data_IF_654981041737
#
_entry.id   IF_654981041737
#
_cell.length_a   1.000
_cell.length_b   1.000
_cell.length_c   1.000
_cell.angle_alpha   90.00
_cell.angle_beta   90.00
_cell.angle_gamma   90.00
#
_symmetry.space_group_name_H-M   'P 1'
#
loop_
_entity.id
_entity.type
_entity.pdbx_description
1 polymer ?
#
# COMPACT_ATOMS: atom_id res chain seq x y z
N UNK A 1 23.65 -40.75 -3.98
CA UNK A 1 22.59 -40.11 -5.10
C UNK A 1 21.47 -39.33 -4.59
N UNK A 2 21.99 -37.60 -4.89
CA UNK A 2 21.40 -36.83 -4.24
C UNK A 2 20.18 -36.55 -5.03
N UNK A 3 19.19 -36.94 -5.04
CA UNK A 3 17.84 -36.53 -6.03
C UNK A 3 17.95 -34.88 -5.68
N UNK A 4 18.54 -33.85 -6.54
CA UNK A 4 17.66 -32.52 -6.66
C UNK A 4 16.14 -32.24 -7.09
N UNK A 5 15.67 -32.03 -6.00
CA UNK A 5 14.27 -31.34 -6.30
C UNK A 5 14.35 -30.18 -6.83
N UNK A 6 14.23 -30.13 -8.36
CA UNK A 6 13.80 -29.05 -9.22
C UNK A 6 11.85 -28.86 -9.05
N UNK A 7 12.39 -27.36 -8.02
CA UNK A 7 10.99 -26.71 -7.86
C UNK A 7 10.67 -25.84 -8.85
N UNK A 8 9.83 -26.86 -9.68
CA UNK A 8 8.97 -26.24 -11.14
C UNK A 8 8.33 -24.78 -10.50
N UNK A 9 8.90 -23.64 -10.19
CA UNK A 9 8.35 -22.18 -9.95
C UNK A 9 7.09 -22.07 -11.73
N UNK A 10 5.78 -22.43 -11.31
CA UNK A 10 4.64 -22.22 -12.07
C UNK A 10 5.07 -20.56 -12.13
N UNK A 11 5.36 -20.15 -13.29
CA UNK A 11 4.94 -18.43 -13.96
C UNK A 11 3.34 -19.26 -14.07
N UNK A 12 2.39 -18.63 -13.52
CA UNK A 12 1.56 -18.30 -14.34
C UNK A 12 1.78 -16.99 -14.98
N UNK A 13 1.38 -17.17 -16.48
CA UNK A 13 1.42 -15.69 -16.97
C UNK A 13 0.44 -14.52 -16.25
N UNK A 14 1.08 -13.93 -15.29
CA UNK A 14 0.46 -12.71 -14.93
C UNK A 14 -0.34 -11.71 -15.92
N UNK A 15 -1.50 -11.85 -16.13
CA UNK A 15 -1.83 -11.41 -17.09
C UNK A 15 -1.44 -9.42 -16.87
N UNK A 16 -1.51 -8.97 -18.24
CA UNK A 16 -1.22 -7.17 -17.80
C UNK A 16 -2.06 -6.84 -17.78
N UNK A 17 -2.16 -5.76 -16.95
CA UNK A 17 -3.22 -5.11 -16.28
C UNK A 17 -3.14 -3.66 -17.38
N UNK A 18 -5.02 -3.64 -17.77
CA UNK A 18 -4.73 -2.16 -18.60
C UNK A 18 -5.48 -0.72 -17.75
N UNK A 19 -5.22 0.16 -18.13
CA UNK A 19 -5.55 1.72 -17.79
C UNK A 19 -6.80 1.32 -17.47
N UNK A 20 -7.52 1.86 -16.66
CA UNK A 20 -8.96 1.29 -15.84
C UNK A 20 -9.61 0.04 -15.78
N UNK A 21 -8.58 -0.98 -15.31
CA UNK A 21 -8.76 -2.16 -15.06
C UNK A 21 -9.00 -1.77 -13.54
N UNK A 22 -10.09 -2.67 -12.69
CA UNK A 22 -10.04 -2.55 -10.99
C UNK A 22 -9.28 -3.60 -10.46
N UNK A 23 -8.63 -3.60 -9.75
CA UNK A 23 -7.93 -4.33 -8.72
C UNK A 23 -7.80 -4.09 -7.30
N UNK A 24 -6.99 -5.10 -6.60
CA UNK A 24 -7.29 -4.45 -5.45
C UNK A 24 -5.88 -4.48 -5.03
N UNK A 25 -5.17 -3.63 -3.55
CA UNK A 25 -4.09 -4.12 -3.15
C UNK A 25 -4.50 -4.26 -1.40
N UNK A 26 -3.62 -5.29 -0.73
CA UNK A 26 -4.59 -5.94 0.18
C UNK A 26 -3.26 -5.84 1.05
N UNK A 27 -3.38 -5.39 2.61
CA UNK A 27 -2.36 -5.50 3.56
C UNK A 27 -2.45 -7.41 3.97
N UNK A 28 -1.21 -7.89 4.04
CA UNK A 28 -1.82 -9.12 4.55
C UNK A 28 -0.56 -10.09 5.51
N UNK A 29 -1.29 -10.56 6.44
CA UNK A 29 -0.24 -11.57 7.53
C UNK A 29 -0.26 -12.79 6.65
N UNK A 30 1.19 -12.94 6.37
CA UNK A 30 1.44 -13.95 5.45
C UNK A 30 1.82 -15.34 6.41
N UNK A 31 2.35 -15.19 7.37
CA UNK A 31 1.95 -16.17 8.72
C UNK A 31 0.57 -16.57 9.09
N UNK A 32 -0.46 -16.04 9.15
CA UNK A 32 -1.84 -15.70 9.57
C UNK A 32 -2.27 -16.20 8.40
N UNK A 33 -1.78 -15.70 6.78
CA UNK A 33 -2.18 -16.57 5.73
C UNK A 33 -3.99 -15.68 5.65
N UNK A 34 -3.86 -14.20 5.91
CA UNK A 34 -5.24 -13.73 5.62
C UNK A 34 -4.87 -12.03 6.03
N UNK A 35 -6.10 -11.53 5.57
CA UNK A 35 -5.79 -10.12 4.78
C UNK A 35 -5.96 -8.99 6.12
N UNK A 36 -5.46 -8.03 6.32
CA UNK A 36 -5.67 -7.00 7.50
C UNK A 36 -6.62 -6.05 6.56
N UNK A 37 -6.42 -5.50 5.86
CA UNK A 37 -7.21 -4.30 5.29
C UNK A 37 -7.16 -4.73 3.53
N UNK A 38 -7.92 -4.49 3.05
CA UNK A 38 -7.96 -4.14 1.23
C UNK A 38 -8.53 -2.74 1.36
N UNK A 39 -8.37 -2.54 -0.27
CA UNK A 39 -8.75 -1.81 -1.18
C UNK A 39 -8.26 -1.05 -2.43
N UNK A 40 -9.89 -1.18 -3.21
CA UNK A 40 -9.81 -1.61 -4.42
C UNK A 40 -9.50 -0.23 -5.34
N UNK A 41 -8.68 -0.36 -6.26
CA UNK A 41 -7.94 0.68 -7.20
C UNK A 41 -8.05 0.45 -8.37
N UNK A 42 -8.04 1.55 -9.32
CA UNK A 42 -8.11 1.66 -10.49
C UNK A 42 -6.54 1.46 -10.94
N UNK A 43 -6.28 0.77 -12.05
CA UNK A 43 -5.12 0.28 -12.79
C UNK A 43 -5.15 1.96 -13.44
N UNK A 44 -3.82 2.63 -13.56
CA UNK A 44 -3.23 3.84 -14.10
C UNK A 44 -2.46 3.51 -15.27
N UNK A 45 -1.10 2.41 -14.43
CA UNK A 45 -0.16 2.10 -15.16
C UNK A 45 0.56 0.38 -14.68
N UNK A 46 0.46 -0.42 -15.81
CA UNK A 46 1.39 -1.53 -14.94
C UNK A 46 2.34 -1.91 -16.37
N UNK A 47 3.60 -1.48 -15.83
CA UNK A 47 4.64 -1.39 -16.52
C UNK A 47 5.99 -2.34 -15.73
N UNK A 48 6.78 -3.12 -16.61
CA UNK A 48 8.21 -3.14 -16.25
C UNK A 48 8.76 -3.23 -15.20
N UNK A 49 8.47 -1.32 -14.87
CA UNK A 49 9.44 -0.78 -13.42
C UNK A 49 8.87 -0.05 -12.48
N UNK A 50 7.66 0.40 -13.09
CA UNK A 50 6.74 0.65 -12.19
C UNK A 50 5.29 0.85 -12.31
N UNK A 51 4.12 0.45 -11.24
CA UNK A 51 2.72 0.48 -10.97
C UNK A 51 2.51 1.22 -10.41
N UNK A 52 0.94 2.48 -11.17
CA UNK A 52 0.61 3.31 -10.56
C UNK A 52 -0.71 2.82 -10.53
N UNK A 53 -1.45 3.31 -9.49
CA UNK A 53 -2.90 2.89 -9.10
C UNK A 53 -3.55 4.10 -8.69
N UNK A 54 -4.92 4.18 -8.86
CA UNK A 54 -5.70 5.88 -8.37
C UNK A 54 -6.65 4.88 -7.61
N UNK A 55 -6.82 6.02 -6.96
CA UNK A 55 -8.01 5.72 -5.50
C UNK A 55 -8.85 6.98 -5.57
N UNK A 56 -10.10 7.36 -5.82
CA UNK A 56 -11.08 7.99 -5.83
C UNK A 56 -11.44 8.31 -4.89
N UNK A 57 -11.68 9.67 -4.25
CA UNK A 57 -12.30 9.86 -3.05
C UNK A 57 -13.70 9.09 -3.22
N UNK A 58 -14.31 8.70 -2.07
CA UNK A 58 -15.13 7.29 -1.91
C UNK A 58 -15.55 6.38 -2.11
N UNK A 59 -14.16 5.83 -2.48
CA UNK A 59 -13.77 4.47 -2.47
C UNK A 59 -14.28 4.08 -1.47
N UNK A 60 -14.64 2.67 -1.41
CA UNK A 60 -14.97 1.42 0.18
C UNK A 60 -14.10 0.50 -0.18
N UNK A 61 -13.30 0.53 1.11
CA UNK A 61 -12.34 -0.34 1.23
C UNK A 61 -12.85 -1.26 3.14
N UNK A 62 -11.97 -2.04 3.02
CA UNK A 62 -12.42 -3.24 4.82
C UNK A 62 -11.37 -3.42 5.45
N UNK A 63 -11.55 -3.03 6.84
CA UNK A 63 -10.71 -3.42 7.21
C UNK A 63 -10.77 -4.34 8.75
N UNK A 64 -10.37 -4.99 9.06
CA UNK A 64 -10.18 -5.53 10.49
C UNK A 64 -11.12 -5.52 11.75
N UNK A 65 -12.15 -6.15 11.82
CA UNK A 65 -12.58 -5.69 13.41
C UNK A 65 -12.16 -5.93 14.85
N UNK A 66 -12.81 -5.79 15.78
CA UNK A 66 -11.77 -6.34 17.32
C UNK A 66 -11.62 -5.66 18.01
N UNK A 67 -10.67 -5.84 19.24
CA UNK A 67 -10.29 -5.23 20.27
C UNK A 67 -9.34 -4.22 19.67
N UNK A 68 -9.13 -3.35 19.94
CA UNK A 68 -8.05 -2.29 19.72
C UNK A 68 -6.72 -1.72 20.99
N UNK A 69 -6.07 -0.91 20.52
CA UNK A 69 -5.11 -0.39 21.69
C UNK A 69 -4.60 0.16 21.45
N UNK A 70 -3.22 0.05 22.04
CA UNK A 70 -2.08 1.11 22.04
C UNK A 70 -1.86 2.66 21.40
N UNK A 71 -1.32 3.17 20.76
CA UNK A 71 -1.12 4.38 20.78
C UNK A 71 -2.56 4.40 19.45
N UNK A 72 -3.06 5.68 20.07
CA UNK A 72 -4.14 6.45 19.45
C UNK A 72 -5.50 5.75 19.66
N UNK A 73 -5.14 4.33 20.18
CA UNK A 73 -6.21 3.31 20.06
C UNK A 73 -6.64 2.69 18.68
N UNK A 74 -5.34 2.81 17.72
CA UNK A 74 -5.39 1.76 17.05
C UNK A 74 -4.59 0.87 16.03
N UNK A 75 -4.14 0.08 16.78
CA UNK A 75 -3.40 -1.16 17.02
C UNK A 75 -4.00 -2.17 17.28
N UNK A 76 -4.82 -3.29 16.45
CA UNK A 76 -5.61 -4.46 16.43
C UNK A 76 -5.04 -5.27 17.71
N UNK A 77 -5.59 -5.49 18.86
CA UNK A 77 -5.16 -6.29 19.87
C UNK A 77 -5.37 -7.42 19.65
N UNK A 78 -6.60 -8.15 19.18
CA UNK A 78 -7.40 -9.07 18.78
C UNK A 78 -8.41 -9.02 18.06
N UNK A 79 -8.58 -9.47 16.68
CA UNK A 79 -9.14 -10.13 15.17
C UNK A 79 -10.34 -10.63 16.41
N UNK A 80 -11.48 -9.93 15.69
CA UNK A 80 -12.76 -10.65 16.16
C UNK A 80 -13.46 -11.98 15.00
N UNK A 81 -12.88 -12.24 14.33
CA UNK A 81 -13.11 -12.41 12.68
C UNK A 81 -13.73 -11.68 11.60
N UNK A 82 -14.42 -10.45 12.15
CA UNK A 82 -14.93 -9.68 11.25
C UNK A 82 -13.71 -8.31 10.37
N UNK A 83 -14.87 -8.25 9.51
CA UNK A 83 -14.49 -6.84 8.54
C UNK A 83 -15.63 -5.69 8.44
N UNK A 84 -15.10 -4.38 9.08
CA UNK A 84 -15.75 -3.58 8.63
C UNK A 84 -15.56 -2.50 7.42
N UNK A 85 -16.98 -2.22 6.45
CA UNK A 85 -16.30 -0.60 5.53
C UNK A 85 -15.68 0.09 6.15
N UNK A 86 -14.31 0.88 5.24
CA UNK A 86 -13.98 1.99 5.26
C UNK A 86 -13.95 2.71 3.86
N UNK A 87 -14.25 4.26 4.04
CA UNK A 87 -14.80 4.90 3.06
C UNK A 87 -13.27 6.18 3.10
N UNK A 88 -12.83 5.82 2.31
CA UNK A 88 -11.69 6.92 1.83
C UNK A 88 -12.04 8.18 1.48
N UNK A 89 -12.46 9.57 2.12
CA UNK A 89 -12.61 10.42 2.09
C UNK A 89 -11.36 11.75 1.76
N UNK A 90 -12.00 12.99 1.12
CA UNK A 90 -11.21 14.32 1.46
C UNK A 90 -10.25 14.28 -0.27
N UNK A 91 -9.49 13.12 -0.20
CA UNK A 91 -8.19 12.91 -1.24
C UNK A 91 -8.82 12.28 -2.44
N UNK A 92 -8.26 12.20 -3.84
CA UNK A 92 -8.07 11.41 -4.36
C UNK A 92 -6.50 11.39 -4.80
N UNK A 93 -6.18 9.75 -4.46
CA UNK A 93 -5.12 9.17 -4.49
C UNK A 93 -4.03 8.53 -5.93
N UNK A 94 -2.75 9.35 -5.76
CA UNK A 94 -2.91 8.11 -7.08
C UNK A 94 -0.88 7.27 -6.25
N UNK A 95 -0.76 6.71 -6.54
CA UNK A 95 -0.33 5.15 -5.58
C UNK A 95 1.07 5.25 -6.87
N UNK A 96 2.08 4.89 -6.77
CA UNK A 96 3.07 4.76 -7.47
C UNK A 96 4.02 4.01 -6.42
N UNK A 97 4.22 2.63 -7.28
CA UNK A 97 4.91 1.68 -6.89
C UNK A 97 6.15 1.33 -7.77
N UNK A 98 7.51 1.32 -7.37
CA UNK A 98 8.68 0.92 -8.00
C UNK A 98 8.64 -0.84 -7.85
N UNK A 99 9.02 -1.81 -8.84
CA UNK A 99 8.74 -3.05 -8.46
C UNK A 99 9.87 -3.37 -7.51
N UNK A 100 9.70 -4.03 -6.52
CA UNK A 100 10.78 -4.49 -5.46
C UNK A 100 11.20 -3.32 -4.35
N UNK A 101 10.44 -2.25 -4.34
CA UNK A 101 10.81 -1.31 -3.69
C UNK A 101 10.15 -2.12 -2.06
N UNK A 102 10.68 -1.02 -1.03
CA UNK A 102 9.57 -1.66 0.40
C UNK A 102 8.92 -0.47 0.49
N UNK A 103 8.62 0.40 -0.32
CA UNK A 103 7.37 1.60 -0.13
C UNK A 103 6.91 1.63 -1.27
N UNK A 104 5.96 2.81 -1.20
CA UNK A 104 5.10 3.02 -2.23
C UNK A 104 4.95 4.60 -2.11
N UNK A 105 4.97 5.80 -3.07
CA UNK A 105 5.02 7.15 -3.26
C UNK A 105 3.37 7.19 -3.48
N UNK A 106 2.49 8.05 -3.00
CA UNK A 106 1.42 8.60 -2.62
C UNK A 106 1.42 10.18 -2.53
N UNK A 107 0.36 10.92 -4.35
CA UNK A 107 0.53 11.65 -4.52
C UNK A 107 -1.34 11.93 -4.20
N UNK A 108 -1.51 12.93 -2.87
CA UNK A 108 -3.19 13.02 -2.46
C UNK A 108 -3.24 14.12 -3.40
N UNK A 109 -4.24 14.23 -4.10
CA UNK A 109 -5.18 15.54 -4.33
C UNK A 109 -6.14 16.09 -3.74
N UNK A 110 -6.62 17.23 -3.40
CA UNK A 110 -7.97 17.68 -2.95
C UNK A 110 -9.35 16.66 -3.77
N UNK A 111 -10.11 16.42 -3.17
CA UNK A 111 -11.13 16.30 -4.27
C UNK A 111 -11.61 16.69 -4.91
N UNK A 112 -12.27 17.91 -4.33
CA UNK A 112 -12.89 18.99 -5.24
C UNK A 112 -12.02 19.92 -6.45
N UNK A 113 -10.69 19.98 -5.72
CA UNK A 113 -9.88 20.93 -6.52
C UNK A 113 -9.04 20.48 -7.46
N UNK A 114 -8.18 19.63 -7.35
CA UNK A 114 -7.29 18.65 -7.62
C UNK A 114 -6.20 18.65 -7.36
N UNK A 115 -5.72 20.25 -6.28
CA UNK A 115 -4.65 20.51 -5.90
C UNK A 115 -3.93 19.45 -4.80
N UNK A 116 -2.99 19.14 -5.58
CA UNK A 116 -1.90 18.18 -4.39
C UNK A 116 -1.91 19.04 -3.41
N UNK A 117 -2.17 18.39 -2.23
CA UNK A 117 -2.52 18.30 -1.02
C UNK A 117 -1.44 17.46 0.27
N UNK A 118 -1.05 16.83 -0.37
CA UNK A 118 0.04 16.42 0.28
C UNK A 118 0.45 14.92 -0.24
N UNK A 119 2.19 14.99 -0.09
CA UNK A 119 2.54 13.95 -0.45
C UNK A 119 2.90 12.36 0.44
N UNK A 120 2.87 11.50 0.03
CA UNK A 120 3.09 10.16 1.27
C UNK A 120 3.97 9.17 0.77
N UNK A 121 4.94 8.46 1.98
CA UNK A 121 5.47 7.19 1.50
C UNK A 121 5.04 6.33 2.59
N UNK A 122 4.29 5.37 1.94
CA UNK A 122 4.02 4.25 2.66
C UNK A 122 5.16 3.12 2.81
N UNK A 123 5.21 2.47 3.70
CA UNK A 123 6.26 1.67 4.11
C UNK A 123 5.85 0.29 4.32
N UNK A 124 6.01 -0.38 3.33
CA UNK A 124 5.16 -1.56 3.27
C UNK A 124 6.72 -2.46 2.92
N UNK A 125 6.03 -3.82 3.20
CA UNK A 125 7.11 -4.92 2.14
C UNK A 125 6.92 -5.07 0.29
N UNK A 126 7.97 -5.39 -0.42
CA UNK A 126 7.86 -5.78 -1.54
C UNK A 126 6.31 -6.34 -2.09
N UNK A 127 5.33 -5.58 -2.82
CA UNK A 127 4.42 -6.24 -4.05
C UNK A 127 4.52 -7.71 -4.39
N UNK A 128 3.55 -8.18 -3.89
CA UNK A 128 3.55 -9.65 -4.78
C UNK A 128 2.15 -9.53 -5.54
N UNK A 129 2.01 -10.13 -6.79
CA UNK A 129 1.24 -9.90 -7.41
C UNK A 129 0.03 -11.24 -7.32
N UNK A 130 -1.28 -10.86 -7.62
CA UNK A 130 -2.16 -12.23 -7.30
C UNK A 130 -3.19 -11.90 -8.30
N UNK A 131 -4.07 -13.20 -8.49
CA UNK A 131 -5.09 -13.11 -9.57
C UNK A 131 -5.87 -11.51 -9.55
N UNK A 132 -5.99 -11.10 -8.57
CA UNK A 132 -7.00 -9.87 -8.26
C UNK A 132 -6.23 -8.94 -7.74
N UNK A 133 -4.74 -8.88 -8.23
CA UNK A 133 -4.48 -7.48 -7.57
C UNK A 133 -2.80 -7.38 -7.11
N UNK A 134 -2.94 -6.90 -5.93
CA UNK A 134 -1.60 -6.77 -5.16
C UNK A 134 -1.82 -6.84 -3.77
N UNK A 135 -0.63 -7.98 -2.89
CA UNK A 135 -0.42 -8.10 -1.36
C UNK A 135 0.71 -7.37 -1.28
N UNK A 136 0.85 -7.32 0.04
CA UNK A 136 2.07 -6.35 0.68
C UNK A 136 1.83 -6.44 2.11
N UNK A 137 2.32 -6.06 3.24
CA UNK A 137 2.55 -6.15 4.48
C UNK A 137 2.30 -3.98 4.94
N UNK A 138 2.04 -3.70 5.60
CA UNK A 138 2.52 -2.49 6.35
C UNK A 138 3.38 -2.24 7.14
N UNK A 139 4.51 -1.75 7.34
CA UNK A 139 4.93 -1.87 8.29
C UNK A 139 5.37 -1.03 9.86
N UNK A 140 3.91 -0.08 9.98
CA UNK A 140 3.70 0.88 10.82
C UNK A 140 4.39 2.26 10.96
N UNK A 141 5.48 2.30 10.45
CA UNK A 141 6.03 3.66 10.22
C UNK A 141 5.50 4.24 9.25
N UNK A 142 5.70 5.33 8.50
CA UNK A 142 5.60 5.93 6.99
C UNK A 142 6.30 7.38 7.06
N UNK A 143 5.96 7.86 6.06
CA UNK A 143 6.79 9.48 6.06
C UNK A 143 5.43 10.25 5.08
N UNK A 144 5.13 11.48 6.12
CA UNK A 144 4.46 12.42 4.96
C UNK A 144 5.03 13.74 5.12
N UNK A 145 4.95 14.57 3.55
CA UNK A 145 5.03 15.57 3.09
C UNK A 145 4.37 16.75 2.69
N UNK A 146 4.32 18.11 2.65
CA UNK A 146 3.85 18.99 1.95
C UNK A 146 3.74 18.96 0.49
N UNK A 147 3.22 19.74 0.00
CA UNK A 147 2.65 19.54 -1.54
C UNK A 147 3.95 19.92 -2.68
N UNK A 148 4.63 21.28 -2.07
CA UNK A 148 6.24 21.60 -2.84
C UNK A 148 7.27 21.51 -1.84
N UNK A 149 7.20 20.79 -0.53
CA UNK A 149 8.32 20.59 0.24
C UNK A 149 9.30 19.07 -0.07
N UNK A 150 10.68 19.54 0.79
CA UNK A 150 10.88 17.68 0.93
C UNK A 150 11.45 18.13 2.25
N UNK A 151 10.79 18.55 3.10
CA UNK A 151 10.12 18.71 4.64
C UNK A 151 9.61 16.97 4.88
N UNK A 152 10.06 16.21 4.81
CA UNK A 152 9.75 14.71 5.14
C UNK A 152 9.70 14.62 6.62
N UNK A 153 8.34 14.36 7.03
CA UNK A 153 8.04 14.29 8.44
C UNK A 153 7.52 12.80 9.12
N UNK A 154 8.69 12.12 9.65
CA UNK A 154 8.41 10.61 10.22
C UNK A 154 6.56 10.66 10.64
N UNK A 155 6.11 9.16 10.65
CA UNK A 155 4.34 9.44 10.80
C UNK A 155 4.08 7.93 11.62
N UNK A 156 3.19 8.18 12.38
CA UNK A 156 3.52 6.90 13.64
C UNK A 156 4.84 6.21 13.86
N UNK A 157 6.17 7.38 14.21
CA UNK A 157 6.86 6.44 14.99
C UNK A 157 6.34 5.89 16.57
N UNK A 158 5.21 6.37 17.47
CA UNK A 158 4.88 5.53 18.44
C UNK A 158 4.00 4.84 18.07
N UNK A 159 3.56 4.05 17.12
CA UNK A 159 3.16 2.93 16.58
C UNK A 159 4.29 1.82 16.41
N UNK A 160 5.48 2.27 15.58
CA UNK A 160 6.47 1.45 15.37
C UNK A 160 7.31 1.19 16.97
N UNK A 161 7.30 2.05 18.17
CA UNK A 161 7.95 1.59 19.02
C UNK A 161 7.28 0.83 19.80
N UNK A 162 5.84 0.98 20.02
CA UNK A 162 4.93 -0.06 20.45
C UNK A 162 4.84 -1.53 20.34
N UNK A 163 4.74 -1.16 19.01
CA UNK A 163 4.99 -2.86 18.29
C UNK A 163 6.40 -3.65 18.94
N UNK A 164 7.58 -2.96 18.85
CA UNK A 164 8.82 -3.36 19.74
C UNK A 164 8.82 -3.77 20.79
N UNK A 165 8.08 -3.25 21.56
CA UNK A 165 8.16 -3.29 23.07
C UNK A 165 6.70 -4.45 23.73
N UNK A 166 6.10 -4.64 22.17
CA UNK A 166 5.20 -5.41 22.39
C UNK A 166 5.61 -6.62 21.38
N UNK A 167 7.13 -6.70 21.40
CA UNK A 167 7.50 -8.44 20.87
C UNK A 167 6.93 -8.64 19.41
N UNK A 168 6.33 -7.79 18.41
CA UNK A 168 5.49 -8.05 17.47
C UNK A 168 6.98 -8.15 16.17
N UNK A 169 7.80 -6.87 16.26
CA UNK A 169 8.53 -7.28 15.76
C UNK A 169 9.74 -6.66 16.81
N UNK A 170 11.06 -7.28 16.13
CA UNK A 170 12.14 -6.89 16.83
C UNK A 170 13.00 -5.28 16.59
N UNK A 171 13.88 -5.40 17.76
CA UNK A 171 14.59 -3.59 17.09
C UNK A 171 15.22 -3.81 15.59
N UNK A 172 15.73 -4.69 15.66
CA UNK A 172 16.85 -5.21 14.05
C UNK A 172 15.42 -4.60 12.88
N UNK A 173 14.32 -5.29 12.84
CA UNK A 173 13.25 -4.93 11.98
C UNK A 173 12.77 -3.06 12.05
N UNK A 174 13.14 -3.03 13.51
CA UNK A 174 12.69 -1.69 13.52
C UNK A 174 13.28 -0.16 12.75
N UNK A 175 14.58 -1.26 13.03
CA UNK A 175 15.90 -0.64 12.42
C UNK A 175 16.16 -0.27 10.79
N UNK A 176 15.94 -1.99 10.50
CA UNK A 176 15.31 -2.05 8.71
C UNK A 176 14.56 -1.04 8.09
N UNK A 177 13.49 -0.99 8.97
CA UNK A 177 11.84 -0.43 8.45
C UNK A 177 12.78 1.24 8.22
N UNK A 178 13.45 1.82 9.41
CA UNK A 178 13.55 3.25 9.26
C UNK A 178 14.71 3.32 8.02
N UNK A 179 15.39 2.64 8.02
CA UNK A 179 16.60 2.93 6.92
C UNK A 179 15.94 2.66 5.45
N UNK A 180 14.53 1.85 5.20
CA UNK A 180 14.20 2.23 4.30
C UNK A 180 13.55 3.09 3.95
N UNK A 181 12.82 3.73 4.76
CA UNK A 181 12.07 5.08 5.08
C UNK A 181 12.80 6.33 4.40
N UNK A 182 14.71 6.09 5.04
CA UNK A 182 15.63 7.22 4.77
C UNK A 182 16.22 6.89 3.19
N UNK A 183 15.77 5.55 2.67
CA UNK A 183 16.26 5.49 1.33
C UNK A 183 15.57 5.97 0.31
N UNK A 184 13.97 6.06 0.80
CA UNK A 184 12.91 6.47 -0.28
C UNK A 184 12.85 7.49 -0.29
N UNK A 185 13.09 8.48 0.70
CA UNK A 185 13.35 9.85 1.22
C UNK A 185 14.40 10.25 -0.31
N UNK A 186 15.73 9.74 -0.04
CA UNK A 186 16.55 9.95 -1.06
C UNK A 186 16.17 9.80 -2.37
N UNK A 187 15.51 8.81 -2.63
CA UNK A 187 14.74 8.06 -3.80
C UNK A 187 14.20 8.83 -4.43
N UNK A 188 13.01 8.83 -3.76
CA UNK A 188 11.89 10.47 -4.22
C UNK A 188 12.94 11.67 -4.45
N UNK A 189 13.80 12.25 -3.56
CA UNK A 189 14.71 13.69 -4.18
C UNK A 189 14.98 13.23 -5.66
N UNK A 190 15.49 12.52 -5.78
CA UNK A 190 16.05 12.17 -7.14
C UNK A 190 15.38 11.32 -7.93
N UNK A 191 14.35 11.12 -7.81
CA UNK A 191 13.03 10.75 -8.91
C UNK A 191 12.98 11.76 -9.74
N UNK A 192 12.59 11.70 -11.12
CA UNK A 192 12.62 12.42 -12.33
C UNK A 192 11.04 13.06 -12.15
N UNK A 193 10.94 14.08 -12.44
CA UNK A 193 10.00 15.22 -12.36
C UNK A 193 8.76 14.60 -11.94
N UNK A 194 7.69 14.89 -10.96
CA UNK A 194 6.49 14.56 -10.75
C UNK A 194 5.18 15.30 -11.68
N UNK A 195 5.89 16.10 -12.33
CA UNK A 195 4.93 17.07 -13.09
C UNK A 195 4.02 16.47 -13.78
N UNK A 196 4.07 15.18 -14.69
CA UNK A 196 3.08 14.62 -15.43
C UNK A 196 2.09 13.72 -14.30
N UNK A 197 2.30 13.88 -13.31
CA UNK A 197 1.41 13.05 -12.13
C UNK A 197 0.68 13.96 -11.60
N UNK A 198 1.60 15.41 -11.35
CA UNK A 198 0.50 16.78 -10.52
C UNK A 198 -0.44 16.79 -11.67
N UNK A 199 -0.26 16.91 -13.24
CA UNK A 199 -1.15 17.64 -14.47
C UNK A 199 -2.25 16.05 -14.67
N UNK A 200 -1.78 14.97 -14.11
CA UNK A 200 -2.51 13.72 -14.63
C UNK A 200 -4.12 13.82 -14.29
N UNK A 201 -5.20 13.15 -14.86
CA UNK A 201 -6.48 13.11 -14.45
C UNK A 201 -6.90 11.45 -15.12
N UNK A 202 -8.26 11.20 -14.20
CA UNK A 202 -8.53 10.04 -14.44
C UNK A 202 -9.41 10.31 -15.39
N UNK A 203 -9.49 9.50 -16.24
CA UNK A 203 -10.26 9.70 -17.39
C UNK A 203 -11.49 9.14 -16.94
N UNK A 204 -13.05 10.32 -17.55
CA UNK A 204 -14.13 10.58 -16.83
C UNK A 204 -14.74 9.39 -16.71
N UNK A 205 -14.53 8.26 -17.88
CA UNK A 205 -15.92 7.17 -17.71
C UNK A 205 -15.12 6.03 -16.64
N UNK A 206 -14.04 6.35 -16.07
CA UNK A 206 -13.45 5.30 -15.11
C UNK A 206 -14.65 5.31 -13.68
N UNK A 207 -15.42 4.35 -13.48
CA UNK A 207 -16.04 4.34 -12.43
C UNK A 207 -15.30 4.03 -10.83
N UNK A 208 -15.99 4.26 -10.06
CA UNK A 208 -14.94 3.97 -8.46
C UNK A 208 -14.87 2.29 -8.35
N UNK A 209 -14.32 2.19 -8.01
CA UNK A 209 -13.85 0.65 -8.21
C UNK A 209 -14.36 0.57 -6.54
N UNK A 210 -14.32 -1.16 -6.67
CA UNK A 210 -15.02 -2.06 -5.40
C UNK A 210 -14.59 -3.17 -5.22
N UNK A 211 -14.67 -3.25 -4.05
CA UNK A 211 -13.62 -4.77 -3.66
C UNK A 211 -14.52 -5.79 -4.07
N UNK A 212 -13.65 -7.03 -4.58
CA UNK A 212 -14.51 -8.28 -5.11
C UNK A 212 -15.11 -9.24 -4.05
N UNK A 213 -15.92 -9.91 -4.34
CA UNK A 213 -16.26 -10.91 -3.77
C UNK A 213 -15.49 -12.08 -3.17
N UNK A 214 -14.21 -12.48 -3.93
CA UNK A 214 -13.15 -13.36 -3.21
C UNK A 214 -12.21 -12.41 -2.76
N UNK A 215 -12.31 -11.27 -2.37
CA UNK A 215 -11.17 -10.45 -2.01
C UNK A 215 -10.58 -11.18 -0.65
N UNK A 216 -11.04 -12.29 0.32
CA UNK A 216 -10.36 -13.14 1.30
C UNK A 216 -9.60 -13.82 0.63
N UNK A 217 -9.80 -14.64 -0.53
CA UNK A 217 -9.21 -15.77 -0.50
C UNK A 217 -7.19 -15.32 -0.64
N UNK A 218 -6.79 -15.76 0.07
CA UNK A 218 -5.13 -16.25 -0.02
C UNK A 218 -4.83 -16.88 -1.47
N UNK A 219 -4.17 -16.94 -1.77
CA UNK A 219 -3.16 -17.23 -2.63
C UNK A 219 -2.00 -17.55 -2.71
N UNK A 220 -1.66 -18.70 -2.07
CA UNK A 220 0.25 -18.54 -1.61
C UNK A 220 1.40 -18.50 -3.00
#
# INVERSE_FOLDING_TARGET
>A
MFMVLTLKVYECPVKSLAPGDSVVWRSVHRDEQTVQTVWPWTVVQDGDKQIVLYLPAGTVGKHRTGERGGPHGRMLLRWDGGYADATWKGTNVLRLYRLGDPYSLWLAFDAATWDLAWRYINLEDPWLRTAIGFDSRDVYLDLIAGPDGDDWEWKDEDELAWVVEHGRIDAQRAAEIRADGERAIEAVRTMGSLDRWRTWRPDPGWRIPTVPERWREYEP
#
